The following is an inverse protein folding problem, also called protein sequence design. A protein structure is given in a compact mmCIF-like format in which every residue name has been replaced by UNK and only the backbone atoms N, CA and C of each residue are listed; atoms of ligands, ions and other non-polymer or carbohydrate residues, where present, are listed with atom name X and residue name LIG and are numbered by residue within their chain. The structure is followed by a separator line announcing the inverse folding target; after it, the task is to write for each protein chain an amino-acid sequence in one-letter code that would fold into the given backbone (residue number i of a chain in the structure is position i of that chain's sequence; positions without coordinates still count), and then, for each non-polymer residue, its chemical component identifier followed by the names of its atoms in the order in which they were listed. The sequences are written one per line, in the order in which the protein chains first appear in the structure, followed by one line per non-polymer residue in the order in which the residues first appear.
data_IF_017354317981
#
_entry.id   IF_017354317981
#
_cell.length_a   1.000
_cell.length_b   1.000
_cell.length_c   1.000
_cell.angle_alpha   90.00
_cell.angle_beta   90.00
_cell.angle_gamma   90.00
#
_symmetry.space_group_name_H-M   'P 1'
#
loop_
_entity.id
_entity.type
_entity.pdbx_description
1 polymer ?
#
# COMPACT_ATOMS: atom_id res chain seq x y z
N UNK A 1 5.78 21.57 10.20
CA UNK A 1 5.15 20.98 9.09
C UNK A 1 6.57 20.50 8.03
N UNK A 2 6.82 19.30 7.58
CA UNK A 2 7.62 19.31 6.64
C UNK A 2 6.96 19.67 5.13
N UNK A 3 6.64 21.31 4.52
CA UNK A 3 6.23 21.74 3.48
C UNK A 3 7.22 20.55 2.22
N UNK A 4 6.53 20.17 1.35
CA UNK A 4 7.34 19.25 0.18
C UNK A 4 7.39 17.95 0.20
N UNK A 5 7.11 17.25 1.42
CA UNK A 5 7.58 16.31 2.19
C UNK A 5 6.45 15.37 1.19
N UNK A 6 5.56 14.99 1.24
CA UNK A 6 4.26 14.56 1.03
C UNK A 6 3.69 14.99 -0.85
N UNK A 7 4.06 13.75 -1.08
CA UNK A 7 3.64 13.82 -3.01
C UNK A 7 1.93 13.61 -2.82
N UNK A 8 1.75 12.55 -2.64
CA UNK A 8 0.63 12.49 -2.35
C UNK A 8 0.21 11.14 -1.87
N UNK A 9 -1.58 11.18 -1.27
CA UNK A 9 -2.07 10.31 -0.07
C UNK A 9 -3.26 9.33 -1.12
N UNK A 10 -2.85 8.66 -0.23
CA UNK A 10 -3.99 7.23 -0.75
C UNK A 10 -5.23 6.54 0.39
N UNK A 11 -6.19 6.75 0.31
CA UNK A 11 -7.35 6.10 0.74
C UNK A 11 -7.60 4.64 0.42
N UNK A 12 -7.38 3.83 1.33
CA UNK A 12 -7.31 2.52 1.19
C UNK A 12 -8.95 2.10 1.21
N UNK A 13 -9.97 2.14 0.12
CA UNK A 13 -11.43 1.92 0.16
C UNK A 13 -11.69 0.44 -0.83
N UNK A 14 -12.99 0.44 -1.11
CA UNK A 14 -12.97 -0.53 -2.18
C UNK A 14 -12.49 -0.82 -3.37
N UNK A 15 -11.79 -1.80 -3.80
CA UNK A 15 -11.05 -2.12 -4.52
C UNK A 15 -9.27 -2.79 -4.45
N UNK A 16 -9.73 -2.70 -2.82
CA UNK A 16 -8.08 -2.87 -2.17
C UNK A 16 -6.73 -1.96 -2.12
N UNK A 17 -5.87 -2.94 -1.54
CA UNK A 17 -4.86 -1.73 -1.60
C UNK A 17 -4.16 -1.05 -3.06
N UNK A 18 -3.85 -2.53 -3.54
CA UNK A 18 -2.82 -2.08 -4.77
C UNK A 18 -3.88 -1.04 -5.76
N UNK A 19 -5.23 -1.47 -6.21
CA UNK A 19 -6.01 -0.28 -6.94
C UNK A 19 -6.00 1.01 -6.16
N UNK A 20 -5.97 1.07 -5.30
CA UNK A 20 -6.03 2.42 -4.52
C UNK A 20 -4.35 3.27 -4.53
N UNK A 21 -3.45 2.87 -4.08
CA UNK A 21 -1.92 3.17 -4.35
C UNK A 21 -1.63 3.30 -5.72
N UNK A 22 -2.52 2.58 -6.79
CA UNK A 22 -1.95 2.86 -8.22
C UNK A 22 -2.48 4.07 -8.72
N UNK A 23 -3.61 4.33 -8.10
CA UNK A 23 -4.21 5.82 -8.83
C UNK A 23 -3.58 6.96 -8.81
N UNK A 24 -2.82 7.07 -7.41
CA UNK A 24 -2.12 8.35 -6.91
C UNK A 24 -0.57 8.21 -6.97
N UNK A 25 -0.08 6.93 -7.90
CA UNK A 25 1.15 7.10 -8.44
C UNK A 25 1.57 7.65 -9.89
N UNK A 26 2.67 8.44 -10.09
CA UNK A 26 2.74 8.93 -11.40
C UNK A 26 3.00 7.80 -12.53
N UNK A 27 2.50 8.27 -13.64
CA UNK A 27 3.08 7.04 -14.84
C UNK A 27 3.99 6.47 -15.21
N UNK A 28 4.40 5.20 -15.59
CA UNK A 28 5.82 4.64 -15.30
C UNK A 28 6.69 4.65 -14.30
N UNK A 29 6.31 4.70 -13.28
CA UNK A 29 6.30 4.86 -11.84
C UNK A 29 5.31 2.91 -11.10
N UNK A 30 6.22 2.57 -10.16
CA UNK A 30 6.10 1.43 -9.75
C UNK A 30 6.41 1.34 -7.87
N UNK A 31 5.73 0.23 -7.69
CA UNK A 31 5.99 -0.16 -5.92
C UNK A 31 6.09 -1.46 -5.75
N UNK A 32 6.40 -2.07 -5.17
CA UNK A 32 6.47 -3.46 -4.16
C UNK A 32 6.24 -2.78 -3.10
N UNK A 33 4.65 -3.19 -2.20
CA UNK A 33 4.50 -3.27 -1.26
C UNK A 33 4.64 -5.00 -0.55
N UNK A 34 5.30 -4.58 0.66
CA UNK A 34 5.59 -6.15 1.57
C UNK A 34 4.47 -6.04 2.42
N UNK A 35 3.61 -7.32 2.33
CA UNK A 35 3.12 -7.77 3.17
C UNK A 35 3.89 -8.15 4.19
N UNK A 36 4.89 -8.83 4.49
CA UNK A 36 5.59 -9.05 6.07
C UNK A 36 5.82 -7.67 6.80
N UNK A 37 5.66 -6.67 5.93
CA UNK A 37 5.43 -5.43 7.42
C UNK A 37 4.56 -5.22 8.43
N UNK A 38 3.07 -5.93 7.99
CA UNK A 38 2.15 -5.86 8.96
C UNK A 38 1.74 -7.57 9.06
N UNK A 39 0.37 -7.13 10.28
CA UNK A 39 -0.28 -8.40 10.60
C UNK A 39 -1.79 -7.74 10.84
N UNK A 40 -2.34 -8.28 9.09
CA UNK A 40 -3.73 -7.79 9.33
C UNK A 40 -4.57 -8.48 10.58
N UNK A 41 -5.75 -7.58 11.12
CA UNK A 41 -6.54 -7.95 11.83
C UNK A 41 -7.10 -9.20 11.98
N UNK A 42 -7.24 -10.46 13.44
CA UNK A 42 -7.62 -11.36 13.44
C UNK A 42 -9.09 -11.52 12.54
N UNK A 43 -9.85 -10.55 12.75
CA UNK A 43 -11.19 -10.32 12.13
C UNK A 43 -11.23 -10.68 10.45
N UNK A 44 -10.04 -10.34 9.70
CA UNK A 44 -9.66 -10.60 8.05
C UNK A 44 -9.26 -11.87 8.01
N UNK A 45 -8.63 -12.66 9.25
CA UNK A 45 -8.37 -14.04 9.10
C UNK A 45 -9.56 -14.78 8.83
N UNK A 46 -10.03 -14.60 10.06
CA UNK A 46 -11.50 -15.54 10.39
C UNK A 46 -12.43 -15.24 9.39
N UNK A 47 -12.70 -13.98 8.50
CA UNK A 47 -13.42 -13.78 7.74
C UNK A 47 -13.28 -14.49 6.47
N UNK A 48 -11.67 -14.77 5.89
CA UNK A 48 -11.30 -15.51 4.73
C UNK A 48 -11.40 -16.69 5.44
N UNK A 49 -11.11 -17.24 6.40
CA UNK A 49 -11.44 -18.43 7.01
C UNK A 49 -13.13 -19.28 6.05
N UNK A 50 -13.61 -18.54 6.57
CA UNK A 50 -15.26 -18.32 6.68
C UNK A 50 -15.45 -18.77 5.21
N UNK A 51 -14.53 -17.80 4.20
CA UNK A 51 -14.96 -17.98 2.97
C UNK A 51 -13.94 -19.01 2.19
N UNK A 52 -13.13 -19.51 2.76
CA UNK A 52 -12.28 -21.10 2.44
C UNK A 52 -11.57 -19.90 1.22
N UNK A 53 -10.78 -18.74 1.50
CA UNK A 53 -9.54 -17.56 1.20
C UNK A 53 -8.75 -17.76 1.48
N UNK A 54 -7.32 -17.13 1.00
CA UNK A 54 -6.10 -17.16 1.29
C UNK A 54 -6.10 -15.55 1.95
N UNK A 55 -5.55 -14.90 2.82
CA UNK A 55 -5.83 -13.31 2.50
C UNK A 55 -5.35 -12.65 1.36
N UNK A 56 -4.39 -12.78 0.54
CA UNK A 56 -3.82 -12.60 -0.64
C UNK A 56 -4.99 -12.47 -1.53
N UNK A 57 -5.84 -13.72 -1.64
CA UNK A 57 -7.44 -13.70 -2.33
C UNK A 57 -8.45 -12.46 -1.90
N UNK A 58 -7.94 -12.14 -0.83
CA UNK A 58 -9.08 -10.74 -0.37
C UNK A 58 -8.37 -9.49 -0.72
N UNK A 59 -7.41 -9.21 -1.14
CA UNK A 59 -6.56 -7.94 -1.06
C UNK A 59 -7.24 -7.13 -2.14
N UNK A 60 -8.03 -7.65 -3.14
CA UNK A 60 -8.63 -6.37 -4.09
C UNK A 60 -10.22 -6.23 -3.79
N UNK A 61 -10.31 -6.89 -2.27
CA UNK A 61 -11.50 -6.19 -1.87
C UNK A 61 -11.48 -5.17 -0.22
N UNK A 62 -10.58 -5.93 0.34
CA UNK A 62 -10.36 -5.45 1.53
C UNK A 62 -9.20 -4.64 1.76
N UNK A 63 -9.19 -3.64 2.85
CA UNK A 63 -8.04 -2.84 3.53
C UNK A 63 -6.88 -3.82 3.92
N UNK A 64 -7.45 -5.02 4.61
CA UNK A 64 -6.27 -5.79 5.55
C UNK A 64 -5.66 -4.87 6.55
N UNK A 65 -6.41 -3.97 7.10
CA UNK A 65 -5.48 -3.25 8.26
C UNK A 65 -4.30 -2.12 7.66
N UNK A 66 -4.67 -1.47 6.33
CA UNK A 66 -3.89 -0.49 5.86
C UNK A 66 -5.27 0.71 5.18
N UNK A 67 -5.51 1.15 6.33
CA UNK A 67 -6.05 2.22 6.12
C UNK A 67 -6.03 3.15 5.09
N UNK A 68 -4.92 4.13 4.91
CA UNK A 68 -3.77 5.02 4.52
C UNK A 68 -2.57 5.10 3.89
N UNK A 69 -2.56 4.96 3.19
CA UNK A 69 -0.63 5.33 2.42
C UNK A 69 -0.65 6.98 2.28
N UNK A 70 0.80 7.49 2.72
CA UNK A 70 1.14 8.25 2.18
C UNK A 70 2.61 8.22 0.95
N UNK A 71 2.92 9.06 0.18
CA UNK A 71 3.97 8.88 -0.68
C UNK A 71 4.97 9.86 -0.18
N UNK A 72 5.76 9.78 0.37
CA UNK A 72 6.54 11.29 0.46
C UNK A 72 8.21 11.26 -0.30
N UNK A 73 8.56 12.25 0.07
CA UNK A 73 10.27 12.16 -0.36
C UNK A 73 10.49 11.35 0.09
N UNK A 74 11.82 10.68 -0.16
CA UNK A 74 12.75 9.51 0.38
C UNK A 74 13.18 9.78 1.74
N UNK A 75 14.45 11.03 1.54
CA UNK A 75 14.83 12.03 2.42
C UNK A 75 13.82 12.38 3.53
N UNK A 76 12.77 12.29 3.61
CA UNK A 76 12.09 12.66 5.22
C UNK A 76 11.28 11.51 5.55
N UNK A 77 11.05 10.62 4.83
CA UNK A 77 10.27 9.23 5.10
C UNK A 77 10.33 9.09 6.49
N UNK A 78 11.51 9.01 7.51
CA UNK A 78 11.84 8.50 8.66
C UNK A 78 11.10 10.04 9.51
N UNK A 79 11.68 11.17 9.23
CA UNK A 79 10.90 12.19 9.66
C UNK A 79 9.37 12.31 9.97
N UNK A 80 8.63 12.22 8.64
CA UNK A 80 7.43 12.21 8.26
C UNK A 80 6.60 10.98 9.28
N UNK A 81 7.26 9.70 8.91
CA UNK A 81 6.73 8.72 10.00
C UNK A 81 6.64 8.98 11.83
N UNK A 82 7.97 9.70 12.01
CA UNK A 82 8.15 9.75 13.44
C UNK A 82 6.77 10.78 13.84
N UNK A 83 6.76 12.07 13.19
CA UNK A 83 5.34 12.92 13.07
C UNK A 83 4.30 11.93 13.54
N UNK A 84 3.71 11.21 12.43
CA UNK A 84 2.74 10.36 12.42
C UNK A 84 2.98 9.39 13.53
N UNK A 85 3.29 8.65 13.96
CA UNK A 85 3.88 8.14 15.26
C UNK A 85 3.28 8.72 16.21
N UNK A 86 4.19 10.11 16.01
CA UNK A 86 3.53 10.74 17.67
C UNK A 86 2.22 11.53 17.98
N UNK A 87 1.70 11.45 16.72
CA UNK A 87 0.61 12.08 17.04
C UNK A 87 -0.63 10.41 16.93
N UNK A 88 -0.17 9.37 17.24
CA UNK A 88 -0.87 7.87 17.86
C UNK A 88 -0.94 7.14 16.58
N UNK A 89 -0.83 7.63 15.02
CA UNK A 89 -0.90 6.55 14.16
C UNK A 89 0.33 5.57 13.89
N UNK A 90 0.01 4.57 14.25
CA UNK A 90 0.52 3.31 13.56
C UNK A 90 1.50 3.47 12.24
N UNK A 91 2.62 3.99 11.95
CA UNK A 91 3.51 4.45 10.33
C UNK A 91 4.76 3.62 10.14
N UNK A 92 5.16 2.87 9.32
CA UNK A 92 5.86 2.21 9.26
C UNK A 92 6.39 2.09 7.46
N UNK A 93 7.28 2.28 6.61
CA UNK A 93 7.52 1.94 5.65
C UNK A 93 7.54 0.41 5.07
N UNK A 94 6.57 0.33 3.60
CA UNK A 94 5.74 -0.59 3.52
C UNK A 94 6.48 -0.93 1.87
N UNK A 95 7.01 0.36 1.48
CA UNK A 95 7.51 -0.34 0.02
C UNK A 95 8.51 1.13 -0.33
N UNK A 96 9.52 1.33 -1.38
CA UNK A 96 9.97 2.34 -2.36
C UNK A 96 9.48 2.25 -3.87
N UNK A 97 8.94 3.48 -4.09
CA UNK A 97 8.74 3.73 -5.23
C UNK A 97 9.68 4.20 -6.32
N UNK A 98 9.74 3.31 -7.42
CA UNK A 98 10.73 2.98 -8.18
C UNK A 98 10.49 3.42 -9.81
N UNK A 99 10.77 4.10 -11.09
CA UNK A 99 10.83 4.71 -11.69
C UNK A 99 11.87 3.86 -12.88
N UNK A 100 12.79 2.86 -12.07
CA UNK A 100 12.89 2.04 -13.43
C UNK A 100 12.41 1.16 -13.85
N UNK A 101 12.88 0.35 -14.97
CA UNK A 101 12.22 -0.38 -16.05
C UNK A 101 11.26 -1.49 -14.95
N UNK A 102 9.65 -1.90 -15.26
CA UNK A 102 9.39 -1.99 -14.46
C UNK A 102 9.27 -3.64 -14.57
N UNK A 103 9.91 -4.86 -13.32
CA UNK A 103 9.80 -6.05 -13.36
C UNK A 103 8.77 -6.83 -13.58
N UNK A 104 9.24 -8.16 -14.33
CA UNK A 104 8.09 -8.91 -14.50
C UNK A 104 7.27 -9.14 -13.43
N UNK A 105 6.23 -9.56 -13.41
CA UNK A 105 5.00 -10.26 -12.68
C UNK A 105 3.81 -9.49 -12.91
N UNK A 106 2.77 -9.83 -11.74
CA UNK A 106 1.45 -9.06 -11.73
C UNK A 106 1.44 -8.22 -11.01
N UNK A 107 1.22 -6.31 -11.39
CA UNK A 107 0.75 -5.39 -11.43
C UNK A 107 -0.31 -4.87 -11.39
N UNK A 108 -1.09 -4.77 -10.42
CA UNK A 108 -2.44 -3.61 -10.32
C UNK A 108 -1.68 -2.25 -10.99
N UNK A 109 -2.83 -2.09 -12.30
CA UNK A 109 -2.62 -0.34 -13.21
C UNK A 109 -3.93 -0.10 -13.67
N UNK A 110 -3.80 0.97 -14.00
CA UNK A 110 -5.45 1.13 -14.51
C UNK A 110 -6.29 1.47 -13.89
N UNK A 111 -6.40 1.24 -12.64
CA UNK A 111 -7.49 1.13 -12.15
C UNK A 111 -8.39 1.65 -11.72
N UNK A 112 -10.02 1.86 -11.65
CA UNK A 112 -11.04 2.29 -12.20
C UNK A 112 -10.57 3.65 -12.92
N UNK A 113 -10.04 3.28 -14.43
CA UNK A 113 -9.91 4.25 -15.51
C UNK A 113 -8.97 5.38 -14.98
N UNK A 114 -8.46 5.01 -14.55
CA UNK A 114 -7.23 6.05 -14.01
C UNK A 114 -6.25 5.46 -14.61
N UNK A 115 -5.20 6.14 -15.23
CA UNK A 115 -3.77 5.50 -16.23
C UNK A 115 -2.33 6.13 -14.62
N UNK A 116 -2.09 5.43 -13.69
CA UNK A 116 -1.59 5.90 -12.60
C UNK A 116 -0.56 5.15 -13.08
N UNK A 117 0.52 4.86 -11.70
CA UNK A 117 1.69 3.73 -11.53
C UNK A 117 1.66 2.48 -11.57
N UNK A 118 1.79 1.63 -11.16
CA UNK A 118 2.16 -0.06 -10.96
C UNK A 118 2.44 -0.27 -9.73
N UNK A 119 1.53 -1.00 -9.06
CA UNK A 119 1.25 -1.69 -7.44
C UNK A 119 1.52 -3.37 -7.54
N UNK A 120 2.24 -3.47 -6.80
CA UNK A 120 2.31 -5.33 -6.44
C UNK A 120 2.54 -5.34 -5.01
N UNK A 121 1.91 -6.16 -4.23
CA UNK A 121 2.25 -6.95 -2.87
C UNK A 121 2.61 -7.90 -3.00
N UNK A 122 4.09 -7.80 -2.58
CA UNK A 122 4.64 -9.14 -2.22
C UNK A 122 4.99 -9.48 -1.41
N UNK A 123 6.12 -11.10 -0.68
CA UNK A 123 5.65 -11.58 0.50
C UNK A 123 4.82 -12.36 0.63
N UNK A 124 4.64 -12.62 1.94
CA UNK A 124 3.50 -13.09 2.55
C UNK A 124 2.96 -12.61 3.97
N UNK A 125 1.80 -12.33 4.29
CA UNK A 125 1.15 -11.45 5.90
C UNK A 125 2.06 -11.93 6.91
N UNK A 126 2.39 -11.01 7.82
CA UNK A 126 3.06 -11.44 9.34
C UNK A 126 1.76 -12.39 10.12
N UNK A 127 2.33 -13.23 11.02
CA UNK A 127 1.25 -14.14 12.01
C UNK A 127 0.89 -13.04 12.82
#
# INVERSE_FOLDING_TARGET
AQPGAVHSLSHVTGGGIAANLARVLPRGTWVDVDRASWSPSSVFRVLADLGGLSLEQTEGTWNLGIGFLAVVAADQADAVASVLTSEGIDTWQVGVVSDAALPDGHYEQGAKGVDGGAVRLVGSYAS
#
